data_IF_412711519647
#
_entry.id   IF_412711519647
#
_cell.length_a   1.000
_cell.length_b   1.000
_cell.length_c   1.000
_cell.angle_alpha   90.00
_cell.angle_beta   90.00
_cell.angle_gamma   90.00
#
_symmetry.space_group_name_H-M   'P 1'
#
loop_
_entity.id
_entity.type
_entity.pdbx_description
1 polymer ?
#
# COMPACT_ATOMS: atom_id res chain seq x y z
N UNK A 1 -4.92 18.51 -21.73
CA UNK A 1 -4.06 17.42 -20.52
C UNK A 1 -2.69 17.06 -21.06
N UNK A 2 -2.00 17.27 -20.14
CA UNK A 2 -0.10 16.97 -20.03
C UNK A 2 0.18 15.75 -19.67
N UNK A 3 1.55 15.52 -19.80
CA UNK A 3 1.62 13.97 -19.66
C UNK A 3 1.33 13.86 -17.82
N UNK A 4 1.44 14.56 -17.05
CA UNK A 4 1.26 14.39 -15.37
C UNK A 4 -0.10 13.54 -15.65
N UNK A 5 -1.32 14.47 -15.96
CA UNK A 5 -2.55 13.74 -16.15
C UNK A 5 -2.71 12.60 -16.40
N UNK A 6 -1.85 11.67 -17.81
CA UNK A 6 -1.71 10.45 -18.51
C UNK A 6 -1.28 9.87 -17.18
N UNK A 7 0.09 10.27 -16.76
CA UNK A 7 0.49 9.30 -15.27
C UNK A 7 -0.37 8.90 -14.08
N UNK A 8 -1.64 10.34 -13.34
CA UNK A 8 -2.04 10.16 -12.87
C UNK A 8 -3.15 9.54 -13.15
N UNK A 9 -3.92 9.37 -14.23
CA UNK A 9 -5.02 7.93 -14.88
C UNK A 9 -4.48 7.11 -15.13
N UNK A 10 -3.13 6.35 -15.26
CA UNK A 10 -2.89 5.86 -15.02
C UNK A 10 -2.77 4.80 -14.19
N UNK A 11 -2.12 5.49 -13.24
CA UNK A 11 -2.16 4.90 -11.82
C UNK A 11 -3.36 4.44 -11.18
N UNK A 12 -3.98 5.77 -11.13
CA UNK A 12 -5.52 5.17 -10.33
C UNK A 12 -6.11 4.15 -11.33
N UNK A 13 -6.20 4.06 -12.54
CA UNK A 13 -7.07 3.54 -13.89
C UNK A 13 -6.30 1.99 -13.39
N UNK A 14 -4.61 1.47 -13.53
CA UNK A 14 -4.41 0.42 -13.15
C UNK A 14 -4.68 -0.25 -11.76
N UNK A 15 -4.42 0.57 -10.67
CA UNK A 15 -4.81 1.03 -9.10
C UNK A 15 -6.62 -0.05 -9.26
N UNK A 16 -7.40 0.60 -9.69
CA UNK A 16 -9.05 0.13 -9.30
C UNK A 16 -8.68 -0.99 -10.82
N UNK A 17 -8.12 -1.22 -11.35
CA UNK A 17 -8.29 -2.64 -12.17
C UNK A 17 -8.07 -4.04 -11.42
N UNK A 18 -6.87 -3.38 -10.78
CA UNK A 18 -6.42 -4.75 -10.47
C UNK A 18 -6.80 -4.48 -8.66
N UNK A 19 -7.58 -3.63 -8.32
CA UNK A 19 -8.67 -3.81 -6.89
C UNK A 19 -9.82 -4.48 -7.38
N UNK A 20 -10.36 -4.24 -8.28
CA UNK A 20 -11.82 -5.22 -9.13
C UNK A 20 -11.28 -6.34 -9.54
N UNK A 21 -10.03 -6.84 -9.56
CA UNK A 21 -9.55 -7.89 -10.18
C UNK A 21 -9.71 -8.53 -8.58
N UNK A 22 -8.81 -8.22 -7.61
CA UNK A 22 -9.02 -8.62 -6.62
C UNK A 22 -10.07 -9.08 -5.64
N UNK A 23 -10.98 -7.89 -5.22
CA UNK A 23 -11.69 -7.56 -4.92
C UNK A 23 -11.54 -7.22 -3.44
N UNK A 24 -12.36 -6.47 -2.41
CA UNK A 24 -12.28 -5.53 -1.39
C UNK A 24 -11.49 -6.63 -0.40
N UNK A 25 -12.19 -7.42 -0.26
CA UNK A 25 -11.84 -8.94 1.00
C UNK A 25 -10.16 -9.08 0.93
N UNK A 26 -10.04 -9.13 -0.10
CA UNK A 26 -8.88 -9.72 -0.85
C UNK A 26 -7.49 -8.52 -0.17
N UNK A 27 -8.02 -7.27 -0.60
CA UNK A 27 -6.88 -6.28 -0.25
C UNK A 27 -7.18 -5.78 1.59
N UNK A 28 -8.21 -6.20 2.06
CA UNK A 28 -8.31 -5.93 3.64
C UNK A 28 -7.57 -7.11 4.11
N UNK A 29 -8.23 -8.05 4.09
CA UNK A 29 -7.25 -9.19 4.06
C UNK A 29 -5.69 -9.51 4.30
N UNK A 30 -5.05 -8.72 2.91
CA UNK A 30 -3.83 -8.34 2.54
C UNK A 30 -3.17 -7.42 3.97
N UNK A 31 -3.77 -6.14 3.72
CA UNK A 31 -3.43 -5.34 4.46
C UNK A 31 -3.33 -5.69 6.19
N UNK A 32 -3.96 -6.09 6.75
CA UNK A 32 -4.45 -7.00 8.10
C UNK A 32 -3.69 -8.13 8.23
N UNK A 33 -3.24 -8.87 7.14
CA UNK A 33 -2.19 -9.79 7.33
C UNK A 33 -1.02 -9.25 6.87
N UNK A 34 -0.86 -8.28 6.96
CA UNK A 34 0.49 -7.38 6.55
C UNK A 34 1.05 -7.61 8.18
N UNK A 35 -0.23 -6.55 8.85
CA UNK A 35 0.26 -6.17 10.39
C UNK A 35 0.26 -7.89 10.92
N UNK A 36 -0.67 -7.90 10.80
CA UNK A 36 -0.74 -9.64 11.75
C UNK A 36 0.97 -10.30 11.38
N UNK A 37 1.19 -10.44 10.39
CA UNK A 37 2.66 -10.64 10.08
C UNK A 37 3.39 -10.60 10.83
N UNK A 38 3.27 -9.12 10.66
CA UNK A 38 4.78 -7.94 11.38
C UNK A 38 4.54 -8.85 13.27
N UNK A 39 2.95 -8.84 14.10
CA UNK A 39 2.81 -8.84 15.01
C UNK A 39 3.57 -10.25 15.40
N UNK A 40 2.97 -11.31 14.72
CA UNK A 40 2.85 -12.74 14.87
C UNK A 40 5.15 -13.23 14.77
N UNK A 41 5.40 -12.46 14.01
CA UNK A 41 7.15 -12.49 13.80
C UNK A 41 7.40 -12.15 15.28
N UNK A 42 7.01 -10.53 15.91
CA UNK A 42 8.14 -10.00 16.67
C UNK A 42 7.70 -10.84 17.90
N UNK A 43 6.60 -11.25 18.06
CA UNK A 43 6.07 -11.51 19.07
C UNK A 43 6.43 -13.16 19.47
N UNK A 44 6.35 -14.17 18.30
CA UNK A 44 6.70 -15.43 18.72
C UNK A 44 8.36 -15.81 18.08
N UNK A 45 9.05 -15.06 17.35
CA UNK A 45 9.91 -15.01 16.72
C UNK A 45 11.09 -15.94 17.79
N UNK A 46 11.16 -15.76 19.02
CA UNK A 46 12.12 -16.24 20.41
C UNK A 46 11.43 -17.84 20.73
N UNK A 47 10.38 -18.07 20.25
CA UNK A 47 9.38 -19.19 20.56
C UNK A 47 9.80 -20.40 19.40
N UNK A 48 10.11 -19.74 18.17
CA UNK A 48 11.02 -20.53 17.26
C UNK A 48 12.27 -21.08 17.08
N UNK A 49 13.03 -20.02 17.47
CA UNK A 49 14.79 -20.10 17.78
C UNK A 49 14.79 -21.61 18.11
N UNK A 50 14.40 -22.14 18.51
CA UNK A 50 14.75 -23.33 19.07
C UNK A 50 14.71 -24.91 18.13
N UNK A 51 13.60 -24.33 17.39
CA UNK A 51 13.66 -25.36 15.95
C UNK A 51 14.15 -25.07 15.05
N UNK A 52 15.04 -23.43 14.96
CA UNK A 52 15.67 -23.26 13.69
C UNK A 52 16.94 -24.35 13.95
N UNK A 53 17.73 -24.69 12.51
CA UNK A 53 18.83 -25.54 12.47
C UNK A 53 19.83 -24.84 13.52
N UNK A 54 20.93 -25.58 14.37
CA UNK A 54 21.74 -25.07 14.85
C UNK A 54 23.29 -24.61 13.63
N UNK A 55 22.90 -25.13 12.82
CA UNK A 55 24.23 -24.85 12.01
C UNK A 55 24.08 -23.74 11.06
N UNK A 56 23.33 -22.50 11.50
CA UNK A 56 23.13 -21.30 11.37
C UNK A 56 24.36 -20.30 11.82
N UNK A 57 25.38 -19.77 11.46
CA UNK A 57 26.75 -19.53 11.48
C UNK A 57 26.65 -18.46 12.78
N UNK A 58 25.45 -17.43 12.33
CA UNK A 58 25.29 -15.99 12.94
C UNK A 58 23.86 -16.15 13.86
N UNK A 59 23.93 -15.84 14.97
CA UNK A 59 22.43 -15.81 16.07
C UNK A 59 21.46 -14.39 15.21
N UNK A 60 22.22 -13.35 15.18
CA UNK A 60 21.20 -12.54 14.25
C UNK A 60 20.29 -12.85 12.58
N UNK A 61 21.47 -13.86 12.27
CA UNK A 61 20.78 -14.53 11.03
C UNK A 61 19.68 -15.18 11.54
N UNK A 62 19.91 -16.06 12.16
CA UNK A 62 19.03 -17.20 12.84
C UNK A 62 17.94 -16.52 13.46
N UNK A 63 17.67 -15.58 14.58
CA UNK A 63 16.53 -15.03 14.93
C UNK A 63 15.83 -14.16 13.56
N UNK A 64 16.78 -13.48 11.89
CA UNK A 64 16.11 -13.00 11.03
C UNK A 64 15.81 -14.31 10.39
N UNK A 65 16.27 -15.36 10.49
CA UNK A 65 15.21 -16.56 10.03
C UNK A 65 13.96 -17.29 10.46
N UNK A 66 14.04 -17.30 12.02
CA UNK A 66 13.12 -17.21 12.30
C UNK A 66 11.40 -16.35 12.67
N UNK A 67 12.07 -15.21 12.39
CA UNK A 67 11.16 -13.97 11.68
C UNK A 67 10.01 -13.75 10.62
N UNK A 68 11.35 -14.11 9.29
CA UNK A 68 10.71 -14.44 8.30
C UNK A 68 10.00 -15.77 8.14
N UNK A 69 10.51 -16.63 8.71
CA UNK A 69 9.70 -17.88 8.81
C UNK A 69 8.49 -17.83 9.21
N UNK A 70 7.93 -17.20 10.71
CA UNK A 70 6.84 -16.48 10.96
C UNK A 70 5.92 -15.95 9.90
N UNK A 71 6.57 -14.93 9.60
CA UNK A 71 6.13 -13.59 8.74
C UNK A 71 5.06 -14.05 7.40
N UNK A 72 6.06 -15.00 6.87
CA UNK A 72 5.86 -15.80 5.62
C UNK A 72 4.87 -16.33 5.71
N UNK A 73 4.79 -17.18 6.83
CA UNK A 73 4.12 -18.25 7.20
C UNK A 73 2.41 -17.53 7.53
N UNK A 74 2.52 -16.81 8.36
CA UNK A 74 1.21 -15.89 8.41
C UNK A 74 0.88 -15.20 7.35
N UNK A 75 1.40 -14.65 6.65
CA UNK A 75 1.11 -13.78 5.45
C UNK A 75 0.50 -15.08 4.41
N UNK A 76 0.74 -15.88 3.97
CA UNK A 76 0.55 -17.19 3.25
C UNK A 76 -1.03 -17.88 3.80
N UNK A 77 -1.18 -17.90 5.18
CA UNK A 77 -2.19 -18.11 5.85
C UNK A 77 -3.49 -16.90 5.84
N UNK A 78 -2.83 -15.44 5.85
CA UNK A 78 -3.64 -14.34 5.76
C UNK A 78 -4.63 -14.48 4.31
N UNK A 79 -3.25 -15.24 3.13
CA UNK A 79 -3.69 -14.99 1.38
C UNK A 79 -4.92 -16.13 1.49
N UNK A 80 -4.69 -17.46 1.93
CA UNK A 80 -5.44 -18.42 1.84
C UNK A 80 -7.04 -18.35 2.32
N UNK A 81 -7.25 -17.27 3.37
CA UNK A 81 -8.43 -16.68 4.21
C UNK A 81 -8.88 -15.69 3.11
N UNK A 82 -8.48 -14.95 3.10
CA UNK A 82 -9.03 -14.09 1.82
C UNK A 82 -8.89 -14.62 0.34
N UNK A 83 -8.47 -15.83 0.48
CA UNK A 83 -9.08 -16.40 -1.09
C UNK A 83 -10.59 -17.29 -0.82
N UNK A 84 -10.23 -17.62 0.24
CA UNK A 84 -11.75 -18.65 0.63
C UNK A 84 -12.46 -17.59 1.24
N UNK A 85 -12.64 -16.72 1.43
CA UNK A 85 -13.89 -15.48 1.89
C UNK A 85 -13.94 -14.67 0.93
N UNK A 86 -13.06 -14.68 -0.26
CA UNK A 86 -13.78 -14.16 -1.22
C UNK A 86 -14.23 -15.31 -2.22
N UNK A 87 -14.31 -16.57 -2.39
CA UNK A 87 -14.90 -17.62 -2.40
C UNK A 87 -16.00 -17.97 -2.40
N UNK A 88 -16.13 -17.58 -1.41
CA UNK A 88 -17.75 -17.63 0.01
C UNK A 88 -19.00 -16.23 -0.90
N UNK A 89 -18.27 -15.50 -0.60
CA UNK A 89 -18.94 -14.12 -1.46
C UNK A 89 -19.60 -14.23 -2.60
N UNK A 90 -18.58 -14.78 -3.41
CA UNK A 90 -19.25 -15.41 -4.82
C UNK A 90 -20.32 -16.77 -4.96
N UNK A 91 -20.29 -16.88 -4.11
CA UNK A 91 -21.36 -18.11 -4.07
C UNK A 91 -22.67 -17.27 -3.56
N UNK A 92 -22.39 -16.85 -2.19
CA UNK A 92 -23.61 -15.95 -1.73
C UNK A 92 -24.25 -14.87 -3.02
N UNK A 93 -23.36 -14.84 -3.96
CA UNK A 93 -23.85 -13.54 -5.01
C UNK A 93 -23.66 -12.58 -4.64
N UNK A 94 -22.81 -12.68 -3.64
CA UNK A 94 -22.28 -10.89 -3.40
C UNK A 94 -20.78 -10.28 -3.86
N UNK A 95 -20.61 -11.02 -4.98
CA UNK A 95 -19.24 -11.10 -5.52
C UNK A 95 -19.08 -9.76 -6.29
N UNK A 96 -20.27 -9.61 -6.98
CA UNK A 96 -20.35 -8.21 -7.56
C UNK A 96 -19.77 -6.82 -6.49
N UNK A 97 -20.50 -6.85 -5.27
CA UNK A 97 -20.61 -6.07 -4.18
C UNK A 97 -19.08 -5.80 -3.73
N UNK A 98 -17.89 -7.41 -4.08
CA UNK A 98 -16.77 -6.97 -3.39
C UNK A 98 -16.21 -6.33 -4.67
N UNK A 99 -16.11 -6.82 -5.85
CA UNK A 99 -15.43 -5.96 -6.11
C UNK A 99 -15.82 -4.76 -6.78
N UNK A 100 -17.08 -4.01 -6.32
CA UNK A 100 -17.47 -2.34 -6.62
C UNK A 100 -16.93 -1.90 -5.06
N UNK A 101 -16.79 -2.47 -4.46
CA UNK A 101 -16.08 -2.12 -2.93
C UNK A 101 -14.35 -1.83 -2.99
N UNK A 102 -13.88 -2.73 -4.31
CA UNK A 102 -12.65 -2.95 -4.74
C UNK A 102 -12.38 -2.15 -5.73
N UNK A 103 -13.39 -1.74 -6.51
CA UNK A 103 -12.97 -0.50 -7.35
C UNK A 103 -12.88 1.03 -6.13
N UNK A 104 -13.96 1.21 -5.28
CA UNK A 104 -13.40 2.47 -4.67
C UNK A 104 -12.23 2.63 -3.98
N UNK A 105 -12.00 1.11 -2.94
CA UNK A 105 -10.52 1.17 -2.71
C UNK A 105 -9.40 1.44 -3.68
N UNK A 106 -9.58 0.79 -5.27
CA UNK A 106 -8.44 1.01 -5.86
C UNK A 106 -8.36 2.71 -6.23
N UNK A 107 -9.65 2.98 -5.88
CA UNK A 107 -9.41 4.34 -6.71
C UNK A 107 -8.65 5.09 -5.43
N UNK A 108 -9.36 4.95 -4.08
CA UNK A 108 -8.50 5.66 -3.14
C UNK A 108 -6.93 5.58 -2.75
N UNK A 109 -6.43 3.85 -3.10
CA UNK A 109 -5.09 3.64 -2.97
C UNK A 109 -4.70 4.24 -4.00
N UNK A 110 -5.24 4.25 -5.33
CA UNK A 110 -4.42 5.41 -6.47
C UNK A 110 -4.03 6.90 -6.23
N UNK A 111 -5.57 7.18 -5.23
CA UNK A 111 -5.42 8.63 -5.11
C UNK A 111 -4.24 8.70 -4.38
N UNK A 112 -3.81 7.49 -2.95
CA UNK A 112 -3.24 8.14 -1.97
C UNK A 112 -1.33 7.68 -2.72
N UNK A 113 -1.18 6.43 -3.73
CA UNK A 113 0.03 6.78 -4.67
C UNK A 113 0.24 8.26 -4.94
N UNK A 114 -0.69 9.00 -5.70
CA UNK A 114 -0.48 10.04 -6.54
C UNK A 114 -0.06 11.17 -5.62
N UNK A 115 -0.79 11.02 -4.49
CA UNK A 115 -0.45 12.04 -3.12
C UNK A 115 0.90 12.09 -3.32
N UNK A 116 1.45 10.96 -2.98
CA UNK A 116 2.80 10.71 -2.16
C UNK A 116 3.83 11.04 -3.46
N UNK A 117 3.36 10.58 -4.78
CA UNK A 117 4.22 11.06 -6.07
C UNK A 117 4.29 12.69 -5.84
N UNK A 118 3.20 13.51 -6.08
CA UNK A 118 3.19 14.74 -5.61
C UNK A 118 3.73 15.45 -4.44
N UNK A 119 3.53 14.97 -2.90
CA UNK A 119 4.63 15.54 -2.06
C UNK A 119 5.72 15.00 -2.49
N UNK A 120 6.63 14.14 -3.05
CA UNK A 120 7.39 13.61 -3.03
C UNK A 120 8.45 14.89 -4.69
N UNK A 121 7.33 15.21 -5.48
CA UNK A 121 7.68 16.17 -6.34
C UNK A 121 7.85 17.69 -5.64
N UNK A 122 6.80 17.98 -4.91
CA UNK A 122 7.14 18.90 -4.09
C UNK A 122 8.54 19.32 -3.04
N UNK A 123 9.10 18.27 -3.15
CA UNK A 123 10.42 18.12 -2.59
C UNK A 123 11.49 18.79 -3.72
N UNK A 124 11.12 19.17 -4.59
CA UNK A 124 12.25 18.92 -5.56
C UNK A 124 11.83 20.59 -6.53
N UNK A 125 12.37 20.65 -7.63
CA UNK A 125 11.86 21.98 -8.89
C UNK A 125 11.00 21.48 -9.71
N UNK A 126 10.16 20.47 -9.96
CA UNK A 126 9.31 19.62 -10.74
C UNK A 126 8.23 20.22 -10.85
N UNK A 127 7.70 20.88 -9.52
CA UNK A 127 6.45 21.70 -9.91
C UNK A 127 6.54 23.39 -10.31
N UNK A 128 7.58 23.70 -10.79
CA UNK A 128 7.51 24.72 -11.63
C UNK A 128 7.74 24.91 -12.92
N UNK A 129 7.86 23.34 -13.64
CA UNK A 129 7.63 23.11 -15.03
C UNK A 129 6.28 23.35 -15.59
N UNK A 130 5.99 24.46 -17.12
CA UNK A 130 4.87 24.33 -17.40
C UNK A 130 4.13 23.47 -17.50
N UNK A 131 4.55 22.07 -17.72
CA UNK A 131 4.25 20.91 -17.80
C UNK A 131 3.23 20.24 -16.58
N UNK A 132 3.76 20.41 -15.34
CA UNK A 132 3.11 20.13 -13.91
C UNK A 132 2.01 21.21 -13.98
N UNK A 133 2.12 22.88 -13.90
CA UNK A 133 1.11 23.74 -13.99
C UNK A 133 0.52 23.76 -14.40
N UNK A 134 0.43 23.22 -15.87
CA UNK A 134 -1.01 23.63 -16.86
C UNK A 134 -1.77 21.84 -16.80
N UNK A 135 -1.68 21.12 -15.69
CA UNK A 135 -2.43 19.37 -15.75
C UNK A 135 -3.20 19.90 -14.70
N UNK A 136 -4.51 19.83 -15.41
CA UNK A 136 -5.60 19.22 -14.86
C UNK A 136 -5.73 18.92 -13.21
N UNK A 137 -4.87 17.74 -13.20
CA UNK A 137 -5.25 17.22 -11.43
C UNK A 137 -3.67 17.52 -10.90
N UNK A 138 -3.01 18.32 -11.49
CA UNK A 138 -1.92 19.35 -10.58
C UNK A 138 -2.31 20.22 -9.19
N UNK A 139 -3.56 21.03 -9.41
CA UNK A 139 -3.59 21.77 -8.39
C UNK A 139 -4.65 21.42 -7.33
N UNK A 140 -5.86 20.35 -7.62
CA UNK A 140 -6.74 19.78 -6.99
C UNK A 140 -5.67 18.46 -5.89
N UNK A 141 -4.45 18.24 -6.74
CA UNK A 141 -4.14 16.81 -5.87
C UNK A 141 -3.08 17.71 -4.55
N UNK A 142 -2.11 18.62 -5.22
CA UNK A 142 -1.34 19.55 -4.08
C UNK A 142 -2.23 20.23 -3.53
N UNK A 143 -3.44 20.67 -3.59
CA UNK A 143 -4.51 20.89 -2.06
C UNK A 143 -4.64 19.68 -1.57
N UNK A 144 -4.64 18.88 -2.05
CA UNK A 144 -5.21 17.71 -0.91
C UNK A 144 -3.75 17.36 -0.17
N UNK A 145 -2.44 17.31 -0.80
CA UNK A 145 -1.44 17.48 -0.18
C UNK A 145 -0.78 18.35 0.92
N UNK A 146 -1.24 19.56 0.65
CA UNK A 146 -1.00 20.64 0.96
C UNK A 146 -2.20 20.51 2.98
N UNK A 147 -3.40 20.01 2.75
CA UNK A 147 -3.83 19.68 3.66
C UNK A 147 -3.69 18.63 4.87
N UNK A 148 -2.71 17.60 4.04
CA UNK A 148 -2.04 16.79 4.96
C UNK A 148 -0.80 16.85 5.55
N UNK A 149 -0.42 18.15 4.96
CA UNK A 149 1.11 18.82 5.33
C UNK A 149 1.37 18.86 6.67
N UNK A 150 0.30 19.19 7.52
CA UNK A 150 0.13 19.30 8.96
C UNK A 150 0.57 18.15 9.88
N UNK A 151 0.23 16.95 9.05
CA UNK A 151 -0.01 15.32 9.91
C UNK A 151 1.61 15.01 9.33
N UNK A 152 2.92 15.91 8.97
CA UNK A 152 3.87 15.08 8.17
C UNK A 152 4.98 16.04 9.38
N UNK A 153 6.06 15.28 9.64
CA UNK A 153 6.79 16.25 10.52
C UNK A 153 7.41 17.55 9.79
N UNK A 154 7.82 18.10 10.98
CA UNK A 154 7.81 19.58 10.21
C UNK A 154 9.40 19.95 9.77
N UNK A 155 10.30 19.27 9.58
CA UNK A 155 11.81 19.11 9.18
C UNK A 155 11.89 19.05 7.49
N UNK A 156 10.29 18.03 7.45
CA UNK A 156 9.92 17.68 5.44
C UNK A 156 9.19 18.65 5.26
N UNK A 157 7.74 18.91 5.60
CA UNK A 157 6.84 19.86 5.50
C UNK A 157 7.35 20.93 5.04
N UNK A 158 8.78 21.93 5.69
CA UNK A 158 9.49 23.23 5.34
C UNK A 158 10.16 23.32 4.16
N UNK A 159 10.12 21.97 3.70
CA UNK A 159 10.82 21.69 2.33
C UNK A 159 9.95 21.67 1.00
N UNK A 160 8.89 21.41 1.33
CA UNK A 160 8.06 21.03 0.13
C UNK A 160 7.51 22.37 -0.05
N UNK A 161 7.52 22.83 -1.54
CA UNK A 161 7.07 24.36 -2.25
C UNK A 161 6.66 23.55 -3.93
N UNK A 162 5.34 24.34 -3.87
CA UNK A 162 4.57 24.09 -5.22
C UNK A 162 4.69 25.40 -5.85
N UNK A 163 5.67 26.59 -5.55
CA UNK A 163 5.40 27.71 -6.08
C UNK A 163 6.26 27.91 -7.13
#
# INVERSE_FOLDING_TARGET
>A
MTIFDYIVLTIIGLSVILSVMRGMVREVLAIVGLVAAFYVGITYTNQLLPMMPVDIPNDALRVLAAFLVLFLATLLLATLLGIALSAILKKAGLGWLNRFLGALFGVARGLLVVCVIVFLAGLTDIPKDPRWRNAMFSSPIEALVINLLPWVPEGIARHVKYD
#
